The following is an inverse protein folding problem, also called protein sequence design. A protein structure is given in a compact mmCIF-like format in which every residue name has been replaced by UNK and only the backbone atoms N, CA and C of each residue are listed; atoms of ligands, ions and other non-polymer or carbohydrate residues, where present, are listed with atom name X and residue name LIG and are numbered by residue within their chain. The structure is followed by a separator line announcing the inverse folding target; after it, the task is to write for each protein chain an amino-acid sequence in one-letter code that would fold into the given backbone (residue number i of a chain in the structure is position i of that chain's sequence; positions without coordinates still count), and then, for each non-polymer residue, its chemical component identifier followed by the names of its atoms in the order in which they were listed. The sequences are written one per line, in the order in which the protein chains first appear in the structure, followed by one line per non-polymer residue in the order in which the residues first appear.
data_IF_745694191813
#
_entry.id   IF_745694191813
#
_cell.length_a   1.000
_cell.length_b   1.000
_cell.length_c   1.000
_cell.angle_alpha   90.00
_cell.angle_beta   90.00
_cell.angle_gamma   90.00
#
_symmetry.space_group_name_H-M   'P 1'
#
loop_
_entity.id
_entity.type
_entity.pdbx_description
1 polymer ?
#
# COMPACT_ATOMS: atom_id res chain seq x y z
N UNK A 1 -34.30 -21.09 -36.03
CA UNK A 1 -33.77 -19.82 -36.85
C UNK A 1 -34.53 -18.59 -36.34
N UNK A 2 -33.94 -17.62 -35.68
CA UNK A 2 -34.46 -16.36 -35.03
C UNK A 2 -35.50 -15.91 -34.17
N UNK A 3 -35.16 -15.11 -33.29
CA UNK A 3 -36.04 -14.05 -32.88
C UNK A 3 -37.25 -14.11 -32.19
N UNK A 4 -37.46 -14.05 -31.10
CA UNK A 4 -38.28 -13.21 -29.77
C UNK A 4 -38.88 -12.27 -29.57
N UNK A 5 -39.54 -12.51 -28.85
CA UNK A 5 -40.83 -11.64 -27.86
C UNK A 5 -42.32 -11.38 -28.34
N UNK A 6 -42.81 -11.84 -28.22
CA UNK A 6 -44.28 -11.48 -27.87
C UNK A 6 -45.24 -11.95 -26.37
N UNK A 7 -45.09 -11.30 -25.65
CA UNK A 7 -46.08 -11.00 -24.44
C UNK A 7 -46.34 -9.88 -23.73
N UNK A 8 -47.32 -8.79 -23.94
CA UNK A 8 -48.17 -8.87 -23.58
C UNK A 8 -48.26 -9.36 -22.12
N UNK A 9 -49.16 -7.94 -21.32
CA UNK A 9 -50.05 -7.44 -20.23
C UNK A 9 -50.61 -8.75 -19.86
N UNK A 10 -50.66 -9.13 -18.49
CA UNK A 10 -51.97 -8.54 -17.62
C UNK A 10 -51.30 -8.97 -15.97
N UNK A 11 -51.69 -8.10 -14.93
CA UNK A 11 -52.87 -8.15 -13.60
C UNK A 11 -52.88 -9.36 -12.99
N UNK A 12 -52.34 -9.54 -11.63
CA UNK A 12 -52.84 -10.26 -10.36
C UNK A 12 -52.33 -11.88 -10.51
N UNK A 13 -51.28 -12.32 -9.73
CA UNK A 13 -51.56 -13.42 -8.91
C UNK A 13 -50.39 -12.69 -7.87
N UNK A 14 -50.69 -13.15 -6.20
CA UNK A 14 -50.22 -13.33 -5.45
C UNK A 14 -48.68 -14.20 -5.61
N UNK A 15 -47.81 -13.44 -5.53
CA UNK A 15 -46.72 -14.07 -5.52
C UNK A 15 -45.57 -13.43 -4.67
N UNK A 16 -45.04 -13.98 -3.78
CA UNK A 16 -43.74 -13.36 -2.91
C UNK A 16 -42.69 -13.23 -4.08
N UNK A 17 -42.11 -11.84 -3.73
CA UNK A 17 -41.41 -11.21 -4.90
C UNK A 17 -40.09 -11.35 -3.83
N UNK A 18 -39.60 -11.96 -4.86
CA UNK A 18 -37.91 -12.78 -4.06
C UNK A 18 -37.09 -12.17 -3.93
N UNK A 19 -36.41 -12.35 -2.54
CA UNK A 19 -35.35 -11.79 -2.16
C UNK A 19 -34.45 -11.10 -3.09
N UNK A 20 -34.48 -10.16 -3.39
CA UNK A 20 -33.14 -9.58 -4.50
C UNK A 20 -31.47 -10.20 -3.83
N UNK A 21 -31.26 -11.50 -4.64
CA UNK A 21 -29.75 -11.51 -4.48
C UNK A 21 -29.01 -10.61 -4.84
N UNK A 22 -28.96 -9.70 -3.74
CA UNK A 22 -27.46 -8.60 -3.58
C UNK A 22 -26.66 -9.81 -4.01
N UNK A 23 -25.58 -9.18 -4.99
CA UNK A 23 -24.47 -9.56 -5.57
C UNK A 23 -23.58 -9.66 -4.67
N UNK A 24 -23.19 -10.87 -3.61
CA UNK A 24 -22.42 -11.26 -2.71
C UNK A 24 -20.45 -10.53 -2.68
N UNK A 25 -20.59 -9.89 -3.94
CA UNK A 25 -19.22 -9.92 -4.67
C UNK A 25 -18.91 -8.39 -4.27
N UNK A 26 -19.38 -7.58 -3.27
CA UNK A 26 -19.18 -6.18 -3.10
C UNK A 26 -19.29 -5.87 -1.98
N UNK A 27 -19.76 -6.98 -0.86
CA UNK A 27 -20.01 -6.84 0.41
C UNK A 27 -19.01 -7.70 0.67
N UNK A 28 -17.57 -8.55 0.14
CA UNK A 28 -17.06 -9.19 0.49
C UNK A 28 -15.68 -8.49 0.50
N UNK A 29 -15.31 -7.22 0.87
CA UNK A 29 -14.50 -6.30 1.08
C UNK A 29 -13.98 -4.95 2.66
N UNK A 30 -15.63 -5.25 3.23
CA UNK A 30 -15.49 -4.71 4.22
C UNK A 30 -16.23 -5.43 5.71
N UNK A 31 -15.89 -6.56 5.26
CA UNK A 31 -15.85 -7.31 7.18
C UNK A 31 -14.44 -7.61 7.48
N UNK A 32 -13.61 -6.60 8.14
CA UNK A 32 -12.51 -6.65 8.92
C UNK A 32 -13.24 -6.52 10.31
N UNK A 33 -13.68 -7.55 10.84
CA UNK A 33 -14.17 -7.68 12.19
C UNK A 33 -13.27 -6.93 12.93
N UNK A 34 -13.07 -5.71 13.26
CA UNK A 34 -12.18 -4.90 14.36
C UNK A 34 -12.22 -5.28 15.66
N UNK A 35 -11.84 -6.86 16.04
CA UNK A 35 -11.93 -7.26 17.47
C UNK A 35 -10.68 -6.90 17.60
N UNK A 36 -10.41 -6.17 19.16
CA UNK A 36 -9.12 -6.44 19.42
C UNK A 36 -8.51 -7.28 20.17
N UNK A 37 -7.45 -7.75 18.72
CA UNK A 37 -6.55 -8.79 18.85
C UNK A 37 -6.43 -9.23 20.12
N UNK A 38 -5.39 -7.88 21.01
CA UNK A 38 -4.68 -8.08 21.98
C UNK A 38 -4.34 -6.95 22.73
N UNK A 39 -4.78 -6.86 24.25
CA UNK A 39 -4.11 -5.44 24.70
C UNK A 39 -3.30 -6.38 25.96
N UNK A 40 -1.84 -5.01 25.71
CA UNK A 40 -0.89 -5.05 26.56
C UNK A 40 -0.09 -4.32 26.86
N UNK A 41 0.37 -3.83 28.09
CA UNK A 41 1.52 -2.60 28.71
C UNK A 41 2.47 -2.94 28.33
N UNK A 42 3.13 -1.86 27.53
CA UNK A 42 4.85 -2.02 27.35
C UNK A 42 5.01 -0.82 28.43
N UNK A 43 6.59 -1.37 28.56
CA UNK A 43 7.60 0.25 28.81
C UNK A 43 8.65 0.61 27.97
N UNK A 44 8.50 1.63 28.05
CA UNK A 44 9.44 2.22 27.48
C UNK A 44 10.96 1.95 27.40
N UNK A 45 11.86 1.87 26.49
CA UNK A 45 13.34 1.37 26.71
C UNK A 45 14.33 2.52 27.20
N UNK A 46 15.22 2.18 27.43
CA UNK A 46 16.23 3.29 27.36
C UNK A 46 16.11 4.31 26.51
N UNK A 47 16.20 4.29 25.46
CA UNK A 47 16.20 4.72 23.90
C UNK A 47 14.77 5.39 23.59
N UNK A 48 13.76 5.68 24.42
CA UNK A 48 12.40 5.57 24.31
C UNK A 48 11.74 4.78 23.13
N UNK A 49 12.07 3.41 23.02
CA UNK A 49 11.82 2.90 21.49
C UNK A 49 9.95 2.24 22.47
N UNK A 50 9.55 1.33 21.87
CA UNK A 50 8.42 0.69 22.08
C UNK A 50 8.35 -0.32 21.66
N UNK A 51 8.12 -1.40 22.20
CA UNK A 51 8.38 -3.07 21.28
C UNK A 51 6.63 -3.53 21.05
N UNK A 52 6.34 -3.26 19.66
CA UNK A 52 4.88 -3.81 18.97
C UNK A 52 5.09 -5.28 19.18
N UNK A 53 3.97 -6.16 20.38
CA UNK A 53 3.84 -7.26 19.99
C UNK A 53 3.08 -7.87 19.02
N UNK A 54 3.20 -8.45 17.92
CA UNK A 54 2.70 -8.81 16.68
C UNK A 54 2.31 -7.82 15.57
N UNK A 55 3.79 -7.17 15.62
CA UNK A 55 3.95 -6.40 14.16
C UNK A 55 3.50 -7.27 13.17
N UNK A 56 2.65 -7.18 12.05
CA UNK A 56 2.25 -7.81 10.66
C UNK A 56 3.18 -6.87 9.63
N UNK A 57 3.59 -6.20 9.92
CA UNK A 57 4.60 -4.87 8.71
C UNK A 57 5.80 -4.44 9.36
N UNK A 58 6.94 -4.38 8.71
CA UNK A 58 8.14 -3.96 9.21
C UNK A 58 8.23 -2.34 9.09
N UNK A 59 7.62 -1.65 8.64
CA UNK A 59 7.22 0.04 8.40
C UNK A 59 6.01 0.49 8.94
N UNK A 60 6.10 1.46 10.02
CA UNK A 60 4.54 2.02 10.51
C UNK A 60 5.03 3.99 10.30
N UNK A 61 3.92 4.55 9.83
CA UNK A 61 3.50 5.83 9.65
C UNK A 61 3.59 6.25 11.22
N UNK A 62 3.92 7.32 11.95
CA UNK A 62 4.00 7.63 13.11
C UNK A 62 3.04 8.66 13.03
N UNK A 63 1.74 9.19 13.74
CA UNK A 63 1.34 10.51 14.37
C UNK A 63 1.14 10.34 15.65
N UNK A 64 1.93 11.67 16.03
CA UNK A 64 2.05 12.03 17.33
C UNK A 64 0.85 13.36 17.48
N UNK A 65 -0.45 13.30 18.53
CA UNK A 65 -1.27 14.18 18.38
C UNK A 65 -0.65 14.93 20.41
N UNK A 66 -1.12 16.32 20.08
CA UNK A 66 -1.12 16.44 21.27
C UNK A 66 -1.44 16.33 22.61
N UNK A 67 -2.46 15.25 22.51
CA UNK A 67 -3.20 14.88 23.34
C UNK A 67 -2.68 13.69 24.16
N UNK A 68 -1.04 13.46 23.19
CA UNK A 68 -0.24 12.28 23.68
C UNK A 68 -0.68 10.74 23.08
N UNK A 69 -1.60 10.56 22.15
CA UNK A 69 -2.10 9.45 21.56
C UNK A 69 -1.12 9.49 20.66
N UNK A 70 -0.60 8.30 19.94
CA UNK A 70 0.30 7.95 19.14
C UNK A 70 -0.51 6.94 18.28
N UNK A 71 -0.74 7.04 16.98
CA UNK A 71 -1.40 6.31 15.74
C UNK A 71 -0.42 5.93 14.85
N UNK A 72 -0.47 4.80 15.08
CA UNK A 72 0.60 3.92 13.93
C UNK A 72 -0.32 3.20 12.94
N UNK A 73 0.11 3.44 11.69
CA UNK A 73 -0.63 3.01 10.67
C UNK A 73 0.37 2.20 9.32
N UNK A 74 -0.05 1.23 9.59
CA UNK A 74 1.15 0.10 8.63
C UNK A 74 1.54 1.09 7.22
N UNK A 75 2.64 0.85 6.66
CA UNK A 75 3.04 1.26 5.58
C UNK A 75 4.15 0.55 4.81
N UNK A 76 3.98 0.35 3.84
CA UNK A 76 4.52 -1.22 2.61
C UNK A 76 6.00 0.13 2.18
N UNK A 77 7.49 0.07 2.35
CA UNK A 77 8.46 0.20 2.17
C UNK A 77 8.30 -0.11 -0.14
N UNK A 78 7.39 0.97 -0.29
CA UNK A 78 7.20 0.85 -1.82
C UNK A 78 8.99 1.40 -2.71
N UNK A 79 9.81 0.93 -3.27
CA UNK A 79 11.18 1.19 -4.00
C UNK A 79 10.31 2.21 -4.73
N UNK A 80 10.99 3.53 -4.77
CA UNK A 80 10.33 4.34 -5.86
C UNK A 80 10.44 3.93 -7.21
N UNK A 81 9.53 3.92 -7.96
CA UNK A 81 9.27 3.43 -9.23
C UNK A 81 10.16 4.19 -10.11
N UNK A 82 10.56 5.54 -10.09
CA UNK A 82 11.06 6.30 -10.79
C UNK A 82 12.39 7.21 -10.18
N UNK A 83 13.32 7.28 -11.22
CA UNK A 83 14.47 7.99 -10.80
C UNK A 83 14.69 9.29 -10.79
N UNK A 84 15.04 9.94 -10.22
CA UNK A 84 14.96 11.54 -10.68
C UNK A 84 15.67 12.02 -11.39
N UNK A 85 14.43 12.86 -12.61
CA UNK A 85 15.01 13.66 -13.69
C UNK A 85 16.62 13.72 -13.55
N UNK A 86 16.96 14.72 -12.58
CA UNK A 86 18.29 15.67 -12.45
C UNK A 86 19.20 14.20 -11.87
N UNK A 87 18.94 13.05 -11.11
CA UNK A 87 19.54 11.90 -11.01
C UNK A 87 20.08 11.17 -12.56
N UNK A 88 19.00 10.89 -13.38
CA UNK A 88 18.59 10.32 -14.54
C UNK A 88 20.21 11.12 -15.52
N UNK A 89 19.92 12.51 -15.60
CA UNK A 89 20.45 13.23 -16.56
C UNK A 89 22.04 13.10 -16.11
N UNK A 90 22.44 13.50 -14.81
CA UNK A 90 23.78 13.18 -14.14
C UNK A 90 24.58 11.70 -14.43
N UNK A 91 23.48 10.72 -14.32
CA UNK A 91 23.84 9.73 -15.17
C UNK A 91 24.31 9.16 -16.79
N UNK A 92 23.57 9.90 -17.59
CA UNK A 92 23.87 10.00 -18.89
C UNK A 92 24.53 10.90 -19.12
N UNK A 93 25.28 11.67 -18.51
CA UNK A 93 26.61 13.40 -18.49
C UNK A 93 27.06 11.96 -18.18
N UNK A 94 27.53 11.39 -16.81
CA UNK A 94 28.57 10.40 -16.81
C UNK A 94 29.27 9.67 -17.75
N UNK A 95 28.49 8.83 -18.54
CA UNK A 95 28.39 8.21 -19.41
C UNK A 95 29.20 8.97 -20.83
N UNK A 96 28.54 10.15 -20.94
CA UNK A 96 29.00 10.70 -22.45
C UNK A 96 30.38 11.13 -21.85
N UNK A 97 30.56 11.98 -20.81
CA UNK A 97 32.25 12.16 -20.22
C UNK A 97 33.13 11.11 -19.81
N UNK A 98 32.63 9.52 -19.77
CA UNK A 98 33.46 8.32 -20.21
C UNK A 98 33.48 7.85 -21.55
N UNK A 99 32.68 8.48 -22.05
CA UNK A 99 33.21 8.05 -23.89
C UNK A 99 34.01 9.22 -24.21
N UNK A 100 33.42 10.31 -23.72
CA UNK A 100 34.41 11.01 -24.40
C UNK A 100 36.34 11.26 -23.50
N UNK A 101 36.34 10.24 -23.14
CA UNK A 101 37.36 10.22 -22.44
C UNK A 101 37.84 11.71 -21.17
N UNK A 102 36.85 11.83 -20.38
CA UNK A 102 36.39 13.41 -19.72
C UNK A 102 36.60 12.36 -18.52
N UNK A 103 38.02 12.03 -18.26
CA UNK A 103 37.77 11.14 -16.85
C UNK A 103 38.54 11.66 -15.57
N UNK A 104 38.21 11.74 -14.55
CA UNK A 104 39.27 11.92 -13.28
C UNK A 104 40.71 10.93 -13.40
N UNK A 105 41.95 11.72 -13.22
CA UNK A 105 43.07 11.27 -12.76
C UNK A 105 43.02 9.55 -12.29
N UNK A 106 43.43 8.64 -12.84
CA UNK A 106 43.36 7.33 -12.20
C UNK A 106 44.24 6.95 -10.52
N UNK A 107 43.14 6.85 -9.79
CA UNK A 107 42.93 6.68 -8.28
C UNK A 107 44.00 5.26 -8.12
N UNK A 108 44.98 5.01 -7.73
CA UNK A 108 46.04 4.16 -7.42
C UNK A 108 45.71 3.47 -5.49
N UNK A 109 45.29 2.13 -5.88
CA UNK A 109 43.96 1.64 -4.99
C UNK A 109 44.91 0.24 -3.86
N UNK A 110 46.30 -0.11 -4.53
CA UNK A 110 47.57 -0.35 -4.23
C UNK A 110 47.97 -0.78 -2.71
N UNK A 111 47.00 0.75 -1.70
CA UNK A 111 47.89 0.59 -0.12
C UNK A 111 46.26 0.77 0.56
N UNK A 112 44.86 0.55 0.02
CA UNK A 112 43.94 -0.12 1.00
C UNK A 112 43.76 -1.18 1.59
#
# INVERSE_FOLDING_TARGET
MRFFLLQKFAIRSIMIVPRWEIPQSETEVMSMSTAVQGRYHAHLDAKKRLTLRGAKYEYYEVREYDNGVILLEPRELVLPDNISKRTLQMMDESIRNLDAGNVSAPIDISGV
#
